data_IF_290323008674
#
_entry.id   IF_290323008674
#
_cell.length_a   1.000
_cell.length_b   1.000
_cell.length_c   1.000
_cell.angle_alpha   90.00
_cell.angle_beta   90.00
_cell.angle_gamma   90.00
#
_symmetry.space_group_name_H-M   'P 1'
#
loop_
_entity.id
_entity.type
_entity.pdbx_description
1 polymer ?
#
# COMPACT_ATOMS: atom_id res chain seq x y z
N UNK A 1 -5.66 -6.87 -37.24
CA UNK A 1 -5.62 -5.15 -37.20
C UNK A 1 -6.73 -4.53 -36.25
N UNK A 2 -7.97 -4.24 -37.25
CA UNK A 2 -8.45 -3.04 -36.80
C UNK A 2 -9.93 -3.39 -35.88
N UNK A 3 -9.88 -4.59 -35.53
CA UNK A 3 -10.35 -5.40 -33.90
C UNK A 3 -9.74 -4.52 -32.70
N UNK A 4 -8.40 -5.07 -33.00
CA UNK A 4 -7.14 -4.76 -31.65
C UNK A 4 -7.54 -3.36 -31.48
N UNK A 5 -7.48 -2.34 -32.67
CA UNK A 5 -7.31 -1.29 -32.58
C UNK A 5 -8.48 -0.20 -32.04
N UNK A 6 -9.88 -1.09 -32.34
CA UNK A 6 -11.12 -0.55 -31.61
C UNK A 6 -11.08 -0.63 -30.45
N UNK A 7 -10.96 -2.39 -30.24
CA UNK A 7 -10.90 -2.64 -28.54
C UNK A 7 -10.00 -1.42 -27.66
N UNK A 8 -8.78 -0.74 -28.31
CA UNK A 8 -7.74 0.11 -27.73
C UNK A 8 -8.34 1.25 -27.60
N UNK A 9 -8.83 2.00 -28.70
CA UNK A 9 -9.76 3.29 -28.90
C UNK A 9 -10.76 3.25 -27.70
N UNK A 10 -11.64 2.52 -27.67
CA UNK A 10 -12.75 2.17 -26.64
C UNK A 10 -12.35 2.23 -25.11
N UNK A 11 -11.28 1.50 -24.92
CA UNK A 11 -10.73 1.49 -23.49
C UNK A 11 -10.09 2.56 -23.34
N UNK A 12 -9.63 3.34 -24.48
CA UNK A 12 -8.96 5.12 -23.89
C UNK A 12 -10.25 5.93 -23.75
N UNK A 13 -11.42 5.63 -24.42
CA UNK A 13 -12.26 6.77 -24.03
C UNK A 13 -12.79 6.34 -22.76
N UNK A 14 -12.97 5.07 -21.86
CA UNK A 14 -13.26 5.02 -20.55
C UNK A 14 -12.32 5.44 -19.69
N UNK A 15 -11.01 6.24 -19.64
CA UNK A 15 -10.60 6.52 -19.16
C UNK A 15 -10.88 8.03 -18.38
N UNK A 16 -11.59 7.95 -17.24
CA UNK A 16 -12.23 8.85 -16.27
C UNK A 16 -10.85 10.11 -15.51
N UNK A 17 -10.52 10.89 -16.71
CA UNK A 17 -9.57 11.73 -16.12
C UNK A 17 -10.17 13.23 -15.36
N UNK A 18 -11.54 13.20 -14.97
CA UNK A 18 -12.03 14.43 -14.14
C UNK A 18 -12.53 13.80 -12.55
N UNK A 19 -11.92 12.51 -12.22
CA UNK A 19 -11.91 12.09 -10.60
C UNK A 19 -10.68 12.82 -10.30
N UNK A 20 -10.88 13.18 -9.28
CA UNK A 20 -9.60 14.09 -8.08
C UNK A 20 -9.62 12.58 -6.95
N UNK A 21 -8.35 12.18 -7.27
CA UNK A 21 -7.91 11.04 -5.96
C UNK A 21 -6.71 11.77 -5.13
N UNK A 22 -6.90 10.89 -3.94
CA UNK A 22 -5.99 11.13 -2.83
C UNK A 22 -5.32 9.77 -3.05
N UNK A 23 -4.29 9.54 -3.11
CA UNK A 23 -3.49 8.66 -3.01
C UNK A 23 -2.10 9.03 -2.77
N UNK A 24 -1.57 8.08 -1.58
CA UNK A 24 -0.51 8.24 -1.05
C UNK A 24 0.38 6.84 -0.92
N UNK A 25 1.30 7.06 -1.83
CA UNK A 25 2.81 5.51 -1.53
C UNK A 25 3.72 6.27 -0.73
N UNK A 26 4.20 5.41 0.40
CA UNK A 26 5.71 5.83 1.03
C UNK A 26 6.39 4.88 1.42
N UNK A 27 7.65 4.71 1.28
CA UNK A 27 8.56 4.00 1.55
C UNK A 27 9.80 4.70 2.43
N UNK A 28 10.43 3.89 3.34
CA UNK A 28 12.00 4.36 3.82
C UNK A 28 13.04 4.37 2.94
N UNK A 29 13.21 3.68 1.45
CA UNK A 29 14.12 3.24 0.95
C UNK A 29 13.70 4.60 -0.27
N UNK A 30 14.89 5.41 0.00
CA UNK A 30 14.62 6.44 -1.37
C UNK A 30 14.43 6.07 -2.64
N UNK A 31 15.40 4.80 -2.97
CA UNK A 31 15.19 4.18 -4.50
C UNK A 31 14.36 3.70 -4.57
N UNK A 32 13.40 3.02 -3.67
CA UNK A 32 12.14 2.53 -3.71
C UNK A 32 11.07 3.65 -4.19
N UNK A 33 11.08 4.58 -3.98
CA UNK A 33 10.70 5.89 -3.98
C UNK A 33 10.36 6.24 -5.43
N UNK A 34 11.37 6.26 -5.70
CA UNK A 34 12.48 6.45 -7.07
C UNK A 34 11.38 5.85 -8.30
N UNK A 35 12.03 4.56 -7.92
CA UNK A 35 11.61 3.40 -8.47
C UNK A 35 9.69 3.47 -8.74
N UNK A 36 8.97 3.81 -7.84
CA UNK A 36 7.77 3.87 -8.16
C UNK A 36 7.10 5.02 -8.44
N UNK A 37 7.65 5.92 -8.39
CA UNK A 37 7.44 7.28 -9.16
C UNK A 37 7.55 6.95 -10.55
N UNK A 38 9.17 6.43 -11.20
CA UNK A 38 9.08 5.98 -12.55
C UNK A 38 8.47 4.72 -13.27
N UNK A 39 7.78 3.78 -12.26
CA UNK A 39 6.59 3.03 -12.47
C UNK A 39 5.02 3.94 -12.97
N UNK A 40 5.22 4.66 -11.53
CA UNK A 40 3.33 5.91 -12.18
C UNK A 40 3.68 6.43 -13.53
N UNK A 41 4.82 6.60 -13.63
CA UNK A 41 5.18 7.03 -15.22
C UNK A 41 4.67 6.18 -16.29
N UNK A 42 5.51 5.29 -16.07
CA UNK A 42 5.27 4.19 -16.96
C UNK A 42 4.11 3.80 -17.89
N UNK A 43 2.94 3.61 -16.50
CA UNK A 43 1.59 3.53 -16.33
C UNK A 43 0.91 4.52 -16.30
N UNK A 44 1.39 5.60 -16.83
CA UNK A 44 0.66 7.01 -17.02
C UNK A 44 -0.17 7.42 -15.76
N UNK A 45 0.06 7.24 -14.64
CA UNK A 45 -0.75 7.72 -13.52
C UNK A 45 -0.07 8.47 -12.39
N UNK A 46 1.32 9.29 -13.03
CA UNK A 46 2.09 10.21 -11.74
C UNK A 46 1.25 11.08 -11.88
N UNK A 47 0.35 11.80 -12.36
CA UNK A 47 -0.90 12.67 -11.76
C UNK A 47 -1.53 12.45 -10.06
N UNK A 48 -1.67 11.02 -10.31
CA UNK A 48 -3.07 10.45 -9.36
C UNK A 48 -2.32 10.09 -8.14
N UNK A 49 -0.63 9.79 -7.67
CA UNK A 49 -0.33 9.18 -6.80
C UNK A 49 0.84 10.18 -6.21
N UNK A 50 0.97 10.33 -4.76
CA UNK A 50 1.71 11.30 -4.12
C UNK A 50 2.70 10.49 -3.82
N UNK A 51 4.14 10.15 -4.04
CA UNK A 51 5.04 9.20 -3.30
C UNK A 51 5.43 10.28 -2.24
N UNK A 52 6.01 10.04 -1.43
CA UNK A 52 6.91 10.04 -0.10
C UNK A 52 8.08 9.37 0.09
N UNK A 53 9.44 9.98 0.54
CA UNK A 53 10.35 9.02 1.57
C UNK A 53 9.86 9.46 2.64
N UNK A 54 9.44 8.32 3.33
CA UNK A 54 8.79 7.80 4.88
C UNK A 54 8.84 7.23 5.65
N UNK A 55 8.88 6.89 7.33
CA UNK A 55 8.85 5.70 7.71
C UNK A 55 7.30 5.72 7.92
N UNK A 56 7.01 4.57 8.48
CA UNK A 56 5.55 4.23 9.13
C UNK A 56 5.17 4.90 10.48
N UNK A 57 6.44 4.70 11.16
CA UNK A 57 6.43 5.48 12.20
C UNK A 57 5.90 7.30 12.15
N UNK A 58 6.42 7.62 11.32
CA UNK A 58 5.87 9.19 10.41
C UNK A 58 5.09 9.09 10.48
N UNK A 59 3.70 8.47 9.67
CA UNK A 59 2.71 8.60 9.12
C UNK A 59 1.94 9.21 10.29
N UNK A 60 1.26 10.01 9.90
CA UNK A 60 0.33 10.85 10.43
C UNK A 60 -0.92 11.56 9.17
N UNK A 61 -2.19 11.41 9.56
CA UNK A 61 -3.46 11.67 9.38
C UNK A 61 -4.56 12.52 9.91
N UNK A 62 -5.04 13.99 9.79
CA UNK A 62 -6.55 14.41 10.56
C UNK A 62 -7.81 14.10 9.40
N UNK A 63 -7.20 13.27 8.23
CA UNK A 63 -8.37 12.59 7.51
C UNK A 63 -8.76 11.96 7.85
N UNK A 64 -10.51 11.93 7.60
CA UNK A 64 -11.43 10.41 7.94
C UNK A 64 -11.85 9.50 6.90
N UNK A 65 -11.84 8.69 7.62
CA UNK A 65 -12.58 7.65 6.35
C UNK A 65 -11.91 6.76 5.08
N UNK A 66 -10.18 7.31 5.37
CA UNK A 66 -9.47 6.76 4.44
C UNK A 66 -9.37 5.11 4.90
N UNK A 67 -8.48 4.56 3.60
CA UNK A 67 -8.04 2.93 3.10
C UNK A 67 -6.35 2.83 3.24
N UNK A 68 -5.91 2.21 4.26
CA UNK A 68 -4.61 1.95 4.21
C UNK A 68 -4.47 0.73 3.67
N UNK A 69 -3.19 0.50 2.63
CA UNK A 69 -3.03 -1.22 2.02
C UNK A 69 -1.60 -0.94 2.22
N UNK A 70 -1.10 -2.16 2.45
CA UNK A 70 0.06 -2.69 2.68
C UNK A 70 0.73 -3.77 3.07
N UNK A 71 1.38 -3.98 2.04
CA UNK A 71 2.63 -5.61 2.23
C UNK A 71 4.20 -5.50 2.71
N UNK A 72 3.83 -5.38 4.21
CA UNK A 72 5.27 -4.91 4.78
C UNK A 72 5.69 -6.03 4.62
N UNK A 73 7.35 -6.08 4.96
CA UNK A 73 8.37 -7.23 4.64
C UNK A 73 7.75 -8.42 5.70
N UNK A 74 7.96 -9.86 5.43
CA UNK A 74 7.88 -10.74 6.39
C UNK A 74 8.89 -11.36 6.13
N UNK A 75 9.16 -12.60 7.23
CA UNK A 75 10.06 -13.10 8.12
C UNK A 75 10.98 -13.81 6.49
N UNK A 76 10.96 -14.56 5.76
CA UNK A 76 11.93 -14.82 4.93
C UNK A 76 12.95 -13.62 3.88
N UNK A 77 12.27 -12.66 4.20
CA UNK A 77 12.67 -11.64 3.39
C UNK A 77 13.69 -10.52 3.60
N UNK A 78 13.51 -11.40 5.98
CA UNK A 78 14.81 -10.26 6.76
C UNK A 78 14.97 -11.40 7.06
N UNK A 79 16.31 -12.00 7.27
CA UNK A 79 17.14 -12.62 8.01
C UNK A 79 17.11 -12.44 9.75
N UNK A 80 15.96 -11.07 10.15
CA UNK A 80 16.00 -10.66 11.25
C UNK A 80 14.42 -10.65 11.58
N UNK A 81 13.41 -12.08 12.57
CA UNK A 81 12.44 -12.17 12.75
C UNK A 81 12.01 -10.84 14.21
N UNK A 82 12.89 -10.39 14.72
CA UNK A 82 12.76 -9.38 15.75
C UNK A 82 12.78 -8.08 15.06
N UNK A 83 13.72 -7.65 14.23
CA UNK A 83 13.43 -6.70 13.20
C UNK A 83 11.58 -6.24 12.80
N UNK A 84 11.19 -7.45 11.98
CA UNK A 84 9.52 -7.60 11.37
C UNK A 84 9.04 -7.73 12.85
N UNK A 85 8.90 -8.16 13.92
CA UNK A 85 8.00 -8.38 14.56
C UNK A 85 8.13 -6.64 15.70
N UNK A 86 8.69 -6.15 15.60
CA UNK A 86 9.29 -4.49 16.50
C UNK A 86 8.34 -3.50 15.16
N UNK A 87 8.47 -3.82 13.79
CA UNK A 87 7.90 -3.15 13.00
C UNK A 87 6.40 -3.49 12.59
N UNK A 88 5.77 -4.23 13.16
CA UNK A 88 4.36 -5.08 13.20
C UNK A 88 3.65 -4.65 14.91
N UNK A 89 4.36 -4.08 15.64
CA UNK A 89 3.50 -3.71 16.92
C UNK A 89 4.09 -2.09 16.63
N UNK A 90 4.83 -1.26 15.65
CA UNK A 90 4.76 0.33 15.16
C UNK A 90 3.85 0.77 14.75
N UNK A 91 3.50 -0.43 13.42
CA UNK A 91 2.09 -0.23 12.72
C UNK A 91 1.38 -0.13 13.57
N UNK A 92 1.16 -0.96 14.41
CA UNK A 92 -0.18 -1.09 15.62
C UNK A 92 -0.30 0.35 16.31
N UNK A 93 0.44 0.30 16.46
CA UNK A 93 0.40 1.99 17.32
C UNK A 93 0.57 3.57 16.41
N UNK A 94 0.90 3.30 15.11
CA UNK A 94 0.82 4.30 14.60
C UNK A 94 -0.80 4.48 13.93
N UNK A 95 -1.25 3.24 13.58
CA UNK A 95 -2.58 3.28 13.12
C UNK A 95 -3.71 3.71 14.07
N UNK A 96 -3.29 2.96 15.65
CA UNK A 96 -4.64 2.70 16.01
C UNK A 96 -5.46 4.17 16.15
N UNK A 97 -4.73 5.66 16.08
CA UNK A 97 -5.61 6.52 15.95
C UNK A 97 -6.27 6.79 14.85
N UNK A 98 -6.22 5.81 13.87
CA UNK A 98 -7.12 6.12 12.39
C UNK A 98 -8.12 5.58 12.55
N UNK A 99 -8.72 5.49 13.85
CA UNK A 99 -10.15 4.61 13.83
C UNK A 99 -11.11 4.66 12.43
N UNK A 100 -11.13 5.68 11.77
CA UNK A 100 -12.58 5.40 10.38
C UNK A 100 -11.46 4.96 9.35
N UNK A 101 -10.12 4.89 9.66
CA UNK A 101 -9.62 4.07 8.34
C UNK A 101 -9.25 2.78 8.20
N UNK A 102 -10.21 2.34 7.23
CA UNK A 102 -10.15 0.56 7.20
C UNK A 102 -8.37 0.19 6.94
N UNK A 103 -7.29 -0.90 7.35
CA UNK A 103 -6.73 -1.51 7.11
C UNK A 103 -6.57 -2.38 6.45
N UNK A 104 -5.92 -3.02 5.76
CA UNK A 104 -5.10 -4.52 4.71
C UNK A 104 -4.18 -4.20 4.54
N UNK A 105 -3.39 -5.62 5.31
CA UNK A 105 -2.50 -5.93 5.69
C UNK A 105 -1.95 -7.22 4.91
N UNK A 106 -1.11 -7.21 4.11
CA UNK A 106 -0.93 -8.06 3.38
C UNK A 106 0.93 -9.40 3.91
N UNK A 107 0.52 -10.62 4.59
CA UNK A 107 1.85 -10.81 5.04
C UNK A 107 2.06 -12.30 5.03
N UNK A 108 2.68 -12.90 5.28
CA UNK A 108 2.92 -14.67 5.30
C UNK A 108 3.16 -14.68 6.86
N UNK A 109 3.30 -13.66 7.68
CA UNK A 109 3.01 -13.95 9.27
C UNK A 109 2.02 -14.64 10.18
N UNK A 110 1.98 -15.87 10.09
CA UNK A 110 0.38 -16.12 10.75
C UNK A 110 0.17 -15.25 12.50
N UNK A 111 0.83 -15.30 12.79
CA UNK A 111 1.20 -14.29 14.14
C UNK A 111 1.07 -12.51 14.32
N UNK A 112 0.93 -12.26 13.17
CA UNK A 112 1.04 -10.64 12.88
C UNK A 112 -0.69 -10.50 13.93
N UNK A 113 -1.77 -10.66 13.88
CA UNK A 113 -2.63 -9.84 14.46
C UNK A 113 -2.22 -9.89 15.85
N UNK A 114 -1.28 -10.83 16.24
CA UNK A 114 -0.45 -10.85 17.74
C UNK A 114 0.67 -9.73 18.41
N UNK A 115 1.58 -9.71 17.33
CA UNK A 115 2.38 -8.54 17.15
C UNK A 115 1.55 -7.44 16.46
N UNK A 116 0.66 -6.93 15.96
CA UNK A 116 0.25 -5.82 15.43
C UNK A 116 -0.71 -5.22 16.67
N UNK A 117 -1.27 -5.95 17.23
CA UNK A 117 -1.68 -5.71 18.95
C UNK A 117 -3.24 -5.71 18.72
N UNK A 118 -3.90 -5.62 17.54
CA UNK A 118 -5.44 -6.19 17.20
C UNK A 118 -5.93 -7.71 16.26
N UNK A 119 -7.21 -7.83 16.67
CA UNK A 119 -7.49 -8.98 15.94
C UNK A 119 -8.12 -8.24 14.17
N UNK A 120 -7.24 -9.18 12.98
CA UNK A 120 -8.20 -8.56 11.95
C UNK A 120 -9.99 -8.85 12.19
N UNK A 121 -10.90 -7.94 11.70
CA UNK A 121 -12.48 -8.09 11.17
C UNK A 121 -12.76 -9.84 10.47
N UNK A 122 -11.55 -9.41 9.33
CA UNK A 122 -11.33 -11.04 8.23
C UNK A 122 -10.10 -11.33 8.27
N UNK A 123 -9.55 -12.36 8.16
CA UNK A 123 -8.88 -13.17 7.31
C UNK A 123 -8.89 -13.89 5.75
N UNK A 124 -8.32 -13.68 5.14
CA UNK A 124 -8.28 -14.33 3.78
C UNK A 124 -7.25 -14.61 3.14
N UNK A 125 -7.16 -16.14 3.18
CA UNK A 125 -5.55 -16.72 2.61
C UNK A 125 -5.55 -15.73 0.99
N UNK A 126 -4.28 -15.90 0.96
CA UNK A 126 -3.50 -15.85 -0.73
C UNK A 126 -2.69 -16.43 -0.63
N UNK A 127 -2.10 -16.25 -2.33
CA UNK A 127 -1.11 -17.22 -2.51
C UNK A 127 0.06 -15.62 -3.17
N UNK A 128 1.26 -15.68 -3.08
CA UNK A 128 1.94 -15.09 -3.57
C UNK A 128 3.30 -15.90 -4.47
N UNK A 129 2.90 -16.59 -5.83
CA UNK A 129 4.29 -17.24 -6.12
C UNK A 129 4.01 -18.38 -5.48
#
# INVERSE_FOLDING_TARGET
DRLIQEVRTDAAKKINREIELDIMGCDIDARMVEIAKANAQAAGVTGDITFKQMRVQDLRSDKINGVIISNPPYGERLSDDAGVTKLYAEMGQVFAPLKTWSKFILTSDEAFESKYGSPADKKRKLYNG
#
